data_IF_588952321786
#
_entry.id   IF_588952321786
#
_cell.length_a   1.000
_cell.length_b   1.000
_cell.length_c   1.000
_cell.angle_alpha   90.00
_cell.angle_beta   90.00
_cell.angle_gamma   90.00
#
_symmetry.space_group_name_H-M   'P 1'
#
loop_
_entity.id
_entity.type
_entity.pdbx_description
1 polymer ?
#
# COMPACT_ATOMS: atom_id res chain seq x y z
N UNK A 1 1.73 -7.43 -16.29
CA UNK A 1 3.17 -7.19 -15.54
C UNK A 1 2.31 -6.43 -14.00
N UNK A 2 2.35 -7.46 -13.09
CA UNK A 2 2.36 -6.66 -11.51
C UNK A 2 3.43 -5.46 -11.06
N UNK A 3 2.54 -4.54 -10.72
CA UNK A 3 4.28 -3.62 -10.70
C UNK A 3 3.66 -4.01 -9.31
N UNK A 4 4.72 -3.24 -7.89
CA UNK A 4 4.68 -3.26 -6.78
C UNK A 4 5.82 -1.93 -6.45
N UNK A 5 5.16 -1.66 -5.22
CA UNK A 5 6.38 -0.50 -5.30
C UNK A 5 5.44 0.17 -3.65
N UNK A 6 7.07 1.09 -2.76
CA UNK A 6 6.70 1.29 -1.26
C UNK A 6 7.55 2.86 -1.18
N UNK A 7 6.93 3.15 -0.64
CA UNK A 7 7.98 4.33 -0.19
C UNK A 7 7.81 4.84 1.67
N UNK A 8 8.95 4.22 2.11
CA UNK A 8 8.92 5.10 3.48
C UNK A 8 8.87 6.11 3.71
N UNK A 9 7.93 6.86 4.64
CA UNK A 9 7.79 8.40 5.15
C UNK A 9 8.65 8.42 6.46
N UNK A 10 8.53 7.91 7.55
CA UNK A 10 9.33 7.14 8.32
C UNK A 10 8.97 6.43 9.21
N UNK A 11 10.00 5.83 10.47
CA UNK A 11 9.99 4.73 11.30
C UNK A 11 8.84 4.68 11.87
N UNK A 12 8.31 3.54 12.10
CA UNK A 12 7.17 2.61 12.80
C UNK A 12 7.30 3.20 14.42
N UNK A 13 8.87 3.67 14.83
CA UNK A 13 8.98 3.83 16.04
C UNK A 13 9.90 2.24 16.64
N UNK A 14 9.16 1.08 16.63
CA UNK A 14 9.53 -0.15 17.38
C UNK A 14 9.84 -1.20 15.91
N UNK A 15 11.22 -2.37 16.01
CA UNK A 15 11.46 -2.68 14.95
C UNK A 15 9.79 -4.13 15.40
N UNK A 16 9.39 -4.14 16.80
CA UNK A 16 7.95 -5.54 16.61
C UNK A 16 7.26 -4.64 16.62
N UNK A 17 6.65 -3.27 15.93
CA UNK A 17 5.41 -2.81 15.72
C UNK A 17 4.97 -3.59 14.65
N UNK A 18 3.29 -3.63 15.16
CA UNK A 18 2.49 -4.26 13.90
C UNK A 18 1.79 -3.11 13.39
N UNK A 19 2.11 -3.10 11.98
CA UNK A 19 1.22 -1.93 11.38
C UNK A 19 0.20 -2.54 10.75
N UNK A 20 -1.03 -1.26 10.95
CA UNK A 20 -2.31 -1.87 9.78
C UNK A 20 -1.78 -0.95 8.26
N UNK A 21 -1.99 -2.46 7.37
CA UNK A 21 -2.31 -1.94 5.88
C UNK A 21 -3.53 -1.50 5.48
N UNK A 22 -4.19 -0.23 5.10
CA UNK A 22 -5.05 -0.17 4.35
C UNK A 22 -4.99 0.50 2.93
N UNK A 23 -5.94 -0.72 2.13
CA UNK A 23 -5.36 -0.41 0.58
C UNK A 23 -6.60 -0.41 0.36
N UNK A 24 -6.80 0.50 -0.92
CA UNK A 24 -7.92 1.01 -1.60
C UNK A 24 -7.70 1.63 -3.21
N UNK A 25 -8.93 0.43 -3.94
CA UNK A 25 -8.19 0.54 -5.70
C UNK A 25 -9.17 2.07 -6.41
N UNK A 26 -8.08 2.48 -6.56
CA UNK A 26 -7.93 3.83 -7.20
C UNK A 26 -8.76 4.19 -8.78
N UNK A 27 -8.39 3.09 -9.13
CA UNK A 27 -8.97 2.83 -10.72
C UNK A 27 -8.78 1.44 -11.24
N UNK A 28 -9.66 1.53 -11.95
CA UNK A 28 -9.14 0.04 -13.13
C UNK A 28 -9.17 0.47 -14.42
N UNK A 29 -8.36 0.21 -15.40
CA UNK A 29 -8.35 0.54 -16.92
C UNK A 29 -7.93 -0.53 -17.51
N UNK A 30 -8.89 -1.07 -18.54
CA UNK A 30 -8.69 -1.84 -19.23
C UNK A 30 -8.46 -3.15 -19.03
N UNK A 31 -6.90 -3.55 -18.78
CA UNK A 31 -6.59 -4.64 -17.73
C UNK A 31 -6.18 -4.66 -16.80
N UNK A 32 -5.94 -3.62 -15.94
CA UNK A 32 -5.19 -3.20 -14.97
C UNK A 32 -6.33 -2.98 -13.73
N UNK A 33 -5.93 -2.92 -12.50
CA UNK A 33 -6.65 -2.56 -11.39
C UNK A 33 -5.43 -2.06 -10.61
N UNK A 34 -5.29 -0.51 -10.10
CA UNK A 34 -4.26 0.28 -9.59
C UNK A 34 -4.93 0.47 -8.07
N UNK A 35 -3.97 0.11 -6.83
CA UNK A 35 -4.15 0.32 -5.50
C UNK A 35 -3.35 1.20 -5.12
N UNK A 36 -3.86 2.30 -4.32
CA UNK A 36 -2.73 2.62 -2.76
C UNK A 36 -2.85 1.87 -1.65
N UNK A 37 -1.79 1.80 -1.04
CA UNK A 37 -1.53 1.23 0.64
C UNK A 37 -1.60 2.14 1.40
N UNK A 38 -2.09 2.29 2.47
CA UNK A 38 -1.33 3.11 3.40
C UNK A 38 -1.21 1.97 4.49
N UNK A 39 0.24 2.23 5.19
CA UNK A 39 0.90 1.82 6.21
C UNK A 39 0.73 2.67 7.66
N UNK A 40 -0.20 2.08 8.97
CA UNK A 40 -0.14 3.03 9.59
C UNK A 40 0.60 2.15 11.06
N UNK A 41 1.22 2.66 11.57
CA UNK A 41 1.90 1.81 13.09
C UNK A 41 0.43 1.94 14.40
N UNK A 42 0.75 1.36 15.24
CA UNK A 42 -0.55 0.92 16.50
C UNK A 42 -0.74 2.39 16.93
N UNK A 43 0.13 3.71 16.77
CA UNK A 43 -0.64 4.94 17.29
C UNK A 43 -1.38 5.96 16.37
N UNK A 44 -1.66 5.14 14.95
CA UNK A 44 -2.54 5.64 14.07
C UNK A 44 -1.65 6.48 13.14
N UNK A 45 0.10 6.39 12.71
CA UNK A 45 0.84 7.76 12.49
C UNK A 45 1.12 6.62 11.14
N UNK A 46 0.83 7.20 9.89
CA UNK A 46 1.20 7.31 8.69
C UNK A 46 3.14 7.07 8.94
N UNK A 47 3.69 5.61 8.13
CA UNK A 47 4.97 5.46 8.16
C UNK A 47 5.51 4.95 6.42
N UNK A 48 4.45 4.68 5.63
CA UNK A 48 5.07 4.80 4.16
C UNK A 48 3.24 4.40 3.96
N UNK A 49 3.87 4.50 2.59
CA UNK A 49 2.44 4.22 1.54
C UNK A 49 3.26 3.07 0.23
N UNK A 50 2.30 3.06 -0.27
CA UNK A 50 2.36 1.41 -1.49
C UNK A 50 1.27 1.44 -2.53
N UNK A 51 2.40 1.13 -3.13
CA UNK A 51 1.30 0.49 -5.16
C UNK A 51 1.56 -0.01 -5.45
N UNK A 52 -0.18 -1.02 -5.69
CA UNK A 52 0.31 -2.21 -6.50
C UNK A 52 -0.56 -1.92 -8.02
N UNK A 53 -0.15 -2.80 -8.79
CA UNK A 53 -0.93 -2.91 -9.75
C UNK A 53 -1.31 -4.47 -10.54
N UNK A 54 -2.80 -4.35 -10.64
CA UNK A 54 -3.05 -6.18 -10.88
C UNK A 54 -3.25 -6.16 -12.23
N UNK A 55 -3.12 -7.51 -12.97
CA UNK A 55 -3.27 -7.66 -14.26
C UNK A 55 -4.98 -8.32 -13.57
N UNK A 56 -5.43 -8.07 -14.63
CA UNK A 56 -7.63 -8.34 -14.48
C UNK A 56 -7.24 -9.41 -15.86
N UNK A 57 -7.48 -10.65 -14.85
CA UNK A 57 -8.19 -11.56 -16.24
C UNK A 57 -9.22 -11.09 -16.33
N UNK A 58 -10.16 -11.04 -17.54
CA UNK A 58 -10.93 -10.93 -18.57
C UNK A 58 -11.01 -12.67 -18.83
#
# INVERSE_FOLDING_TARGET
>A
MTGIGASPIKPSGRIIDILHANSHCDGCVISFAYTNVDFTNPIGDLVAYGRASFRQLL
#
